data_IF_965259816048
#
_entry.id   IF_965259816048
#
_cell.length_a   1.000
_cell.length_b   1.000
_cell.length_c   1.000
_cell.angle_alpha   90.00
_cell.angle_beta   90.00
_cell.angle_gamma   90.00
#
_symmetry.space_group_name_H-M   'P 1'
#
loop_
_entity.id
_entity.type
_entity.pdbx_description
1 polymer ?
#
# COMPACT_ATOMS: atom_id res chain seq x y z
N UNK A 1 7.39 3.94 -10.47
CA UNK A 1 6.96 5.05 -11.19
C UNK A 1 5.78 5.51 -10.78
N UNK A 2 5.26 7.17 -10.69
CA UNK A 2 4.57 7.82 -9.70
C UNK A 2 3.25 8.29 -10.87
N UNK A 3 2.23 6.72 -10.82
CA UNK A 3 1.12 6.99 -11.43
C UNK A 3 0.26 8.32 -11.24
N UNK A 4 0.30 8.26 -10.20
CA UNK A 4 -0.69 10.10 -9.71
C UNK A 4 -0.28 11.25 -10.06
N UNK A 5 0.82 11.61 -10.15
CA UNK A 5 1.28 12.71 -10.38
C UNK A 5 1.26 12.96 -12.20
N UNK A 6 1.54 11.67 -12.87
CA UNK A 6 1.59 11.52 -13.95
C UNK A 6 -0.25 11.71 -14.72
N UNK A 7 -1.05 11.59 -13.79
CA UNK A 7 -2.77 11.64 -14.20
C UNK A 7 -2.44 12.99 -13.97
N UNK A 8 -2.38 13.26 -12.94
CA UNK A 8 -2.92 14.45 -12.40
C UNK A 8 -2.52 16.01 -13.28
N UNK A 9 -1.07 15.67 -13.64
CA UNK A 9 -0.34 16.53 -14.85
C UNK A 9 -1.21 16.36 -16.32
N UNK A 10 -1.48 15.19 -16.97
CA UNK A 10 -2.28 15.28 -17.87
C UNK A 10 -3.53 15.43 -18.09
N UNK A 11 -4.25 16.02 -16.77
CA UNK A 11 -5.52 16.38 -16.63
C UNK A 11 -5.38 17.89 -16.91
N UNK A 12 -4.45 18.35 -15.85
CA UNK A 12 -4.33 19.98 -15.78
C UNK A 12 -4.28 20.95 -17.28
N UNK A 13 -2.90 19.62 -18.39
CA UNK A 13 -3.02 20.29 -19.23
C UNK A 13 -4.80 20.01 -20.52
N UNK A 14 -5.19 19.41 -20.52
CA UNK A 14 -6.80 19.02 -21.10
C UNK A 14 -7.28 19.72 -20.33
N UNK A 15 -7.40 20.02 -19.23
CA UNK A 15 -8.56 21.18 -18.27
C UNK A 15 -8.21 22.49 -17.75
N UNK A 16 -7.56 23.22 -18.65
CA UNK A 16 -6.63 24.06 -17.84
C UNK A 16 -8.01 25.40 -16.66
N UNK A 17 -8.92 25.01 -16.97
CA UNK A 17 -9.72 25.70 -16.12
C UNK A 17 -10.61 25.19 -14.58
N UNK A 18 -9.71 23.71 -14.64
CA UNK A 18 -10.27 23.12 -13.87
C UNK A 18 -9.42 22.93 -12.43
N UNK A 19 -9.72 23.58 -11.59
CA UNK A 19 -8.86 23.36 -10.04
C UNK A 19 -9.11 21.85 -9.39
N UNK A 20 -8.27 21.52 -9.30
CA UNK A 20 -7.61 19.91 -8.77
C UNK A 20 -7.75 20.39 -6.71
N UNK A 21 -8.06 19.91 -6.24
CA UNK A 21 -7.76 19.79 -4.91
C UNK A 21 -7.68 18.27 -4.46
N UNK A 22 -6.17 17.94 -3.62
CA UNK A 22 -5.82 17.03 -3.43
C UNK A 22 -5.30 16.60 -1.76
N UNK A 23 -6.22 15.29 -1.13
CA UNK A 23 -6.15 14.98 -0.23
C UNK A 23 -5.00 13.98 0.45
N UNK A 24 -4.21 13.78 1.24
CA UNK A 24 -3.68 12.42 1.80
C UNK A 24 -4.01 12.03 3.08
N UNK A 25 -5.11 10.61 3.21
CA UNK A 25 -5.49 9.99 4.00
C UNK A 25 -5.14 8.24 3.61
N UNK A 26 -5.31 7.93 4.78
CA UNK A 26 -5.90 6.46 4.99
C UNK A 26 -6.51 5.77 4.01
N UNK A 27 -6.49 4.55 3.49
CA UNK A 27 -7.32 4.36 2.45
C UNK A 27 -8.59 4.53 2.56
N UNK A 28 -9.21 3.58 4.18
CA UNK A 28 -10.48 3.27 4.87
C UNK A 28 -11.83 4.58 4.71
N UNK A 29 -10.42 6.04 5.44
CA UNK A 29 -10.94 7.19 5.17
C UNK A 29 -11.72 8.10 3.94
N UNK A 30 -10.34 7.37 2.97
CA UNK A 30 -10.75 8.06 1.91
C UNK A 30 -12.36 7.38 1.23
N UNK A 31 -11.90 6.00 1.20
CA UNK A 31 -13.23 5.15 0.72
C UNK A 31 -14.62 5.76 1.51
N UNK A 32 -14.56 5.97 2.76
CA UNK A 32 -15.26 6.44 3.75
C UNK A 32 -16.52 7.71 2.91
N UNK A 33 -15.16 8.60 2.40
CA UNK A 33 -15.67 10.20 2.16
C UNK A 33 -15.80 10.11 0.90
N UNK A 34 -15.67 9.04 0.08
CA UNK A 34 -16.25 8.94 -1.58
C UNK A 34 -17.29 8.47 -1.18
N UNK A 35 -18.06 7.61 -0.39
CA UNK A 35 -19.14 6.91 -0.09
C UNK A 35 -20.57 8.13 0.49
N UNK A 36 -19.54 9.29 1.35
CA UNK A 36 -20.22 10.21 1.25
C UNK A 36 -20.09 11.44 0.96
N UNK A 37 -19.89 11.19 -0.06
CA UNK A 37 -20.24 12.00 -1.44
C UNK A 37 -19.16 13.80 -0.86
N UNK A 38 -17.83 13.22 -0.05
CA UNK A 38 -16.73 14.10 0.31
C UNK A 38 -16.05 14.27 -1.00
N UNK A 39 -15.61 13.72 -1.96
CA UNK A 39 -14.73 13.32 -2.52
C UNK A 39 -15.26 12.63 -3.92
N UNK A 40 -15.08 13.38 -4.88
CA UNK A 40 -15.30 12.85 -6.74
C UNK A 40 -14.77 11.69 -6.48
N UNK A 41 -13.46 11.57 -6.47
CA UNK A 41 -12.44 10.64 -6.74
C UNK A 41 -11.80 9.85 -5.47
N UNK A 42 -11.15 8.34 -5.24
CA UNK A 42 -10.54 8.25 -4.17
C UNK A 42 -9.50 7.35 -5.21
N UNK A 43 -8.32 7.10 -5.08
CA UNK A 43 -7.07 6.45 -5.28
C UNK A 43 -6.78 5.86 -3.83
N UNK A 44 -7.26 4.65 -3.52
CA UNK A 44 -6.75 3.66 -2.63
C UNK A 44 -5.72 2.78 -2.79
N UNK A 45 -4.95 1.73 -1.79
CA UNK A 45 -4.41 0.63 -1.88
C UNK A 45 -5.48 -0.09 -1.22
N UNK A 46 -5.37 -1.37 -2.03
CA UNK A 46 -6.60 -2.44 -1.46
C UNK A 46 -5.60 -3.73 -1.39
N UNK A 47 -5.31 -4.71 -0.65
CA UNK A 47 -4.54 -5.89 -0.49
C UNK A 47 -5.34 -7.17 -0.48
N UNK A 48 -6.67 -7.32 -0.01
CA UNK A 48 -7.82 -8.45 0.04
C UNK A 48 -9.05 -8.49 -0.75
N UNK A 49 -9.75 -7.55 0.14
CA UNK A 49 -10.99 -7.41 -0.84
C UNK A 49 -11.16 -5.74 -1.90
N UNK A 50 -11.47 -6.47 -3.03
CA UNK A 50 -11.58 -5.42 -4.06
C UNK A 50 -12.56 -4.61 -3.87
N UNK A 51 -12.81 -3.16 -3.76
CA UNK A 51 -13.77 -2.00 -3.89
C UNK A 51 -14.84 -2.22 -5.62
N UNK A 52 -14.37 -2.55 -5.87
CA UNK A 52 -15.03 -2.17 -7.45
C UNK A 52 -14.44 -1.72 -8.48
N UNK A 53 -13.14 -1.06 -8.18
CA UNK A 53 -12.80 0.00 -8.19
C UNK A 53 -11.84 -0.24 -9.96
N UNK A 54 -11.35 0.55 -10.94
CA UNK A 54 -10.50 0.78 -11.44
C UNK A 54 -9.08 0.10 -10.98
N UNK A 55 -8.20 -0.92 -11.35
CA UNK A 55 -6.92 -0.84 -10.80
C UNK A 55 -6.17 -0.25 -11.66
N UNK A 56 -5.50 0.75 -10.70
CA UNK A 56 -4.29 1.42 -11.50
C UNK A 56 -2.90 0.84 -11.78
N UNK A 57 -2.78 0.23 -10.73
CA UNK A 57 -1.24 -0.97 -10.96
C UNK A 57 -1.70 -1.55 -9.84
N UNK A 58 -1.22 -2.76 -10.05
CA UNK A 58 -0.04 -3.95 -8.90
C UNK A 58 0.86 -3.52 -8.76
N UNK A 59 1.26 -3.18 -7.13
CA UNK A 59 2.42 -2.75 -6.71
C UNK A 59 2.93 -4.58 -6.02
N UNK A 60 4.26 -4.94 -6.44
CA UNK A 60 4.45 -6.13 -5.96
C UNK A 60 4.74 -5.78 -4.00
N UNK A 61 4.52 -6.47 -3.65
CA UNK A 61 4.86 -6.40 -1.88
C UNK A 61 5.96 -7.24 -1.77
N UNK A 62 7.07 -7.17 -1.52
CA UNK A 62 8.31 -7.91 -1.39
C UNK A 62 9.33 -7.98 0.51
N UNK A 63 9.70 -8.90 0.39
CA UNK A 63 10.44 -9.37 1.62
C UNK A 63 12.40 -8.15 1.36
N UNK A 64 12.24 -7.46 1.97
CA UNK A 64 14.02 -6.92 1.82
C UNK A 64 14.75 -6.99 3.10
N UNK A 65 16.06 -7.36 2.78
CA UNK A 65 16.97 -7.45 3.63
C UNK A 65 18.50 -6.69 3.44
N UNK A 66 19.59 -6.90 4.54
CA UNK A 66 20.43 -6.21 3.91
C UNK A 66 21.57 -7.38 3.21
N UNK A 67 22.39 -6.48 2.58
CA UNK A 67 23.78 -7.16 1.51
C UNK A 67 24.71 -7.19 2.81
N UNK A 68 24.91 -6.55 3.89
CA UNK A 68 25.57 -6.43 4.66
C UNK A 68 25.68 -7.06 6.09
N UNK A 69 24.14 -7.32 6.18
CA UNK A 69 23.56 -8.24 7.66
C UNK A 69 22.92 -9.09 7.12
N UNK A 70 23.40 -10.53 6.82
CA UNK A 70 22.74 -12.01 6.55
C UNK A 70 21.51 -12.17 7.70
N UNK A 71 21.24 -11.53 8.17
CA UNK A 71 19.90 -11.84 9.25
C UNK A 71 18.87 -12.25 8.64
N UNK A 72 18.80 -12.74 7.40
CA UNK A 72 18.01 -13.34 6.67
C UNK A 72 18.24 -14.73 6.33
N UNK A 73 19.37 -15.36 7.10
CA UNK A 73 19.65 -16.74 6.59
C UNK A 73 19.77 -17.00 8.45
N UNK A 74 19.34 -16.45 9.74
CA UNK A 74 19.53 -16.77 10.92
C UNK A 74 17.86 -17.55 10.95
N UNK A 75 18.26 -18.48 12.14
CA UNK A 75 17.10 -19.52 12.30
C UNK A 75 16.71 -19.14 13.80
N UNK A 76 15.72 -18.86 14.59
CA UNK A 76 14.55 -18.38 13.37
C UNK A 76 15.06 -17.13 12.92
N UNK A 77 14.15 -16.72 12.14
CA UNK A 77 14.05 -15.52 10.89
C UNK A 77 13.51 -13.97 11.32
N UNK A 78 14.92 -13.29 11.81
CA UNK A 78 14.39 -12.10 12.66
C UNK A 78 13.63 -11.13 11.77
N UNK A 79 12.24 -10.37 12.09
CA UNK A 79 11.95 -9.44 10.98
C UNK A 79 11.66 -8.36 11.84
N UNK A 80 11.59 -7.47 11.05
CA UNK A 80 11.04 -6.09 11.41
C UNK A 80 9.75 -5.76 10.96
N UNK A 81 8.82 -5.53 11.94
CA UNK A 81 7.24 -5.37 11.87
C UNK A 81 6.70 -3.77 12.11
N UNK A 82 6.04 -3.19 11.53
CA UNK A 82 5.50 -2.09 12.03
C UNK A 82 4.69 -2.38 13.45
N UNK A 83 4.86 -1.46 14.22
CA UNK A 83 4.39 -1.23 15.32
C UNK A 83 2.33 -1.59 15.40
N UNK A 84 2.07 -0.66 14.47
CA UNK A 84 0.57 -0.56 14.62
C UNK A 84 0.20 -2.35 13.72
N UNK A 85 -0.77 -2.38 14.56
CA UNK A 85 -1.74 -3.89 13.44
C UNK A 85 -2.10 -2.70 12.04
N UNK A 86 -2.39 -4.12 11.24
CA UNK A 86 -2.37 -3.58 9.96
C UNK A 86 -2.37 -4.45 8.41
N UNK A 87 -2.69 -4.19 7.54
CA UNK A 87 -2.26 -5.15 6.25
C UNK A 87 -0.54 -5.32 5.92
N UNK A 88 -0.06 -4.61 6.74
CA UNK A 88 1.51 -4.75 6.38
C UNK A 88 1.79 -6.17 6.90
N UNK A 89 1.49 -6.15 8.58
CA UNK A 89 1.51 -7.03 9.47
C UNK A 89 1.35 -8.47 8.83
N UNK A 90 -0.15 -8.49 8.71
CA UNK A 90 -0.78 -9.76 8.53
C UNK A 90 -0.38 -9.87 7.38
N UNK A 91 0.21 -9.43 6.57
CA UNK A 91 0.56 -9.58 5.33
C UNK A 91 1.82 -10.53 5.62
N UNK A 92 2.75 -9.80 6.25
CA UNK A 92 4.07 -10.48 6.35
C UNK A 92 3.88 -11.84 7.16
N UNK A 93 3.00 -11.62 8.42
CA UNK A 93 3.24 -13.02 8.94
C UNK A 93 2.39 -14.13 8.27
N UNK A 94 1.22 -13.60 7.54
CA UNK A 94 0.92 -14.64 6.97
C UNK A 94 1.48 -15.42 6.05
N UNK A 95 2.69 -15.04 4.91
CA UNK A 95 3.42 -15.27 4.37
C UNK A 95 4.90 -16.02 4.95
N UNK A 96 5.06 -15.83 5.96
CA UNK A 96 6.05 -16.87 6.65
C UNK A 96 5.46 -17.85 7.43
N UNK A 97 4.24 -17.50 7.69
CA UNK A 97 3.07 -19.11 7.96
C UNK A 97 3.41 -20.27 6.76
N UNK A 98 2.69 -19.44 5.82
CA UNK A 98 2.04 -20.26 4.83
C UNK A 98 3.64 -21.01 3.99
N UNK A 99 4.85 -20.64 4.07
CA UNK A 99 6.25 -21.00 3.75
C UNK A 99 6.54 -22.11 5.26
N UNK A 100 6.09 -22.03 6.10
CA UNK A 100 6.60 -22.75 7.43
C UNK A 100 7.86 -22.78 7.75
N UNK A 101 7.98 -21.04 7.80
CA UNK A 101 9.55 -20.48 8.32
C UNK A 101 9.58 -19.96 9.71
N UNK A 102 9.75 -20.51 10.70
CA UNK A 102 10.30 -19.83 11.95
C UNK A 102 10.31 -18.39 11.92
N UNK A 103 9.92 -17.91 12.54
CA UNK A 103 10.46 -16.42 12.77
C UNK A 103 10.39 -15.79 14.00
N UNK A 104 11.36 -14.90 14.57
CA UNK A 104 11.10 -14.07 15.78
C UNK A 104 11.01 -12.56 15.45
N UNK A 105 10.05 -11.77 15.83
CA UNK A 105 9.85 -9.98 15.81
C UNK A 105 11.29 -9.48 17.10
N UNK A 106 12.45 -8.52 16.14
CA UNK A 106 13.49 -7.97 16.63
C UNK A 106 13.43 -6.97 16.83
#
# INVERSE_FOLDING_TARGET
HAILSRALGAFSKRHPKVEVTVRYAHSWAQVAALAAGELDLAVVFEWQDLSGGEVLMHDPTVWVTSNLHHMHEEQPLPIALYNRAGWCKDFAIKSLEQRGLAYRVA
#
